data_IF_191776341090
#
_entry.id   IF_191776341090
#
_cell.length_a   1.000
_cell.length_b   1.000
_cell.length_c   1.000
_cell.angle_alpha   90.00
_cell.angle_beta   90.00
_cell.angle_gamma   90.00
#
_symmetry.space_group_name_H-M   'P 1'
#
loop_
_entity.id
_entity.type
_entity.pdbx_description
1 polymer ?
#
# COMPACT_ATOMS: atom_id res chain seq x y z
N UNK A 1 8.99 -15.14 -0.94
CA UNK A 1 8.88 -15.99 0.06
C UNK A 1 10.27 -16.93 0.62
N UNK A 2 10.59 -18.01 -0.27
CA UNK A 2 11.07 -18.92 0.47
C UNK A 2 12.62 -18.68 0.61
N UNK A 3 13.10 -17.43 0.04
CA UNK A 3 14.56 -17.44 0.57
C UNK A 3 14.52 -16.57 2.08
N UNK A 4 13.50 -15.58 2.24
CA UNK A 4 13.29 -14.79 3.51
C UNK A 4 12.89 -15.66 4.75
N UNK A 5 12.23 -17.41 4.34
CA UNK A 5 12.12 -18.32 5.32
C UNK A 5 13.88 -19.15 5.45
N UNK A 6 14.33 -19.23 4.13
CA UNK A 6 15.60 -19.70 4.46
C UNK A 6 16.86 -18.87 5.31
N UNK A 7 16.43 -17.67 5.36
CA UNK A 7 16.86 -16.59 6.33
C UNK A 7 16.75 -16.89 7.41
N UNK A 8 15.41 -16.59 7.92
CA UNK A 8 14.76 -16.80 9.38
C UNK A 8 15.33 -18.43 9.65
N UNK A 9 16.17 -19.04 8.99
CA UNK A 9 16.21 -20.81 9.24
C UNK A 9 18.02 -20.54 9.70
N UNK A 10 18.09 -19.57 9.47
CA UNK A 10 20.22 -19.48 9.28
C UNK A 10 20.77 -19.87 7.99
N UNK A 11 19.88 -20.08 6.96
CA UNK A 11 20.07 -20.78 5.49
C UNK A 11 20.81 -19.04 4.68
N UNK A 12 21.84 -18.89 4.57
CA UNK A 12 22.40 -17.86 4.10
C UNK A 12 22.56 -17.97 2.29
N UNK A 13 22.77 -16.86 1.61
CA UNK A 13 22.97 -17.38 -0.36
C UNK A 13 24.33 -17.86 -0.18
N UNK A 14 24.65 -18.42 -1.12
CA UNK A 14 26.10 -19.55 -1.06
C UNK A 14 25.99 -20.76 -0.15
N UNK A 15 25.36 -20.92 0.17
CA UNK A 15 25.21 -22.33 1.05
C UNK A 15 25.91 -22.67 2.34
N UNK A 16 25.71 -20.85 2.80
CA UNK A 16 26.24 -20.80 4.21
C UNK A 16 25.33 -20.78 5.57
N UNK A 17 25.46 -21.25 6.16
CA UNK A 17 24.78 -21.92 7.46
C UNK A 17 25.40 -21.03 8.51
N UNK A 18 24.46 -20.09 9.33
CA UNK A 18 24.44 -19.37 10.59
C UNK A 18 23.34 -19.59 11.16
N UNK A 19 23.22 -19.75 12.76
CA UNK A 19 22.23 -19.42 13.68
C UNK A 19 20.88 -19.01 13.34
N UNK A 20 19.75 -19.98 13.73
CA UNK A 20 18.69 -18.99 13.87
C UNK A 20 18.01 -17.31 14.01
N UNK A 21 17.89 -16.74 13.10
CA UNK A 21 17.47 -15.41 14.04
C UNK A 21 16.24 -15.51 15.24
N UNK A 22 17.03 -15.02 16.19
CA UNK A 22 15.68 -15.01 17.28
C UNK A 22 14.80 -14.47 17.62
N UNK A 23 14.41 -13.45 16.57
CA UNK A 23 13.55 -12.52 16.12
C UNK A 23 13.43 -12.82 14.42
N UNK A 24 12.46 -13.62 13.43
CA UNK A 24 12.36 -14.14 12.35
C UNK A 24 12.25 -12.60 11.87
N UNK A 25 12.15 -12.32 10.72
CA UNK A 25 11.84 -11.34 9.57
C UNK A 25 10.41 -11.95 9.10
N UNK A 26 8.92 -10.94 9.70
CA UNK A 26 7.49 -10.70 9.10
C UNK A 26 7.75 -9.84 7.81
N UNK A 27 7.03 -10.37 6.65
CA UNK A 27 7.04 -9.50 5.43
C UNK A 27 5.54 -9.92 4.74
N UNK A 28 5.38 -8.84 4.26
CA UNK A 28 4.39 -9.05 2.96
C UNK A 28 4.21 -8.91 1.81
N UNK A 29 3.24 -9.14 0.73
CA UNK A 29 3.38 -9.49 -0.30
C UNK A 29 2.05 -8.79 -1.20
N UNK A 30 2.58 -8.17 -2.21
CA UNK A 30 1.67 -7.46 -3.16
C UNK A 30 0.42 -7.76 -3.13
N UNK A 31 -0.80 -7.30 -3.06
CA UNK A 31 -2.42 -8.05 -3.93
C UNK A 31 -2.95 -6.83 -4.78
N UNK A 32 -3.68 -7.39 -5.61
CA UNK A 32 -4.35 -6.35 -6.80
C UNK A 32 -5.86 -6.07 -6.98
N UNK A 33 -6.33 -5.20 -6.31
CA UNK A 33 -7.80 -5.37 -5.98
C UNK A 33 -8.25 -5.14 -7.80
N UNK A 34 -7.52 -4.72 -8.48
CA UNK A 34 -8.26 -4.46 -10.24
C UNK A 34 -7.22 -5.31 -11.16
N UNK A 35 -7.21 -6.31 -10.89
CA UNK A 35 -6.16 -7.53 -11.04
C UNK A 35 -4.76 -7.19 -11.54
N UNK A 36 -3.66 -8.16 -10.97
CA UNK A 36 -2.26 -7.58 -11.79
C UNK A 36 -2.27 -8.27 -13.49
N UNK A 37 -1.58 -6.76 -14.00
CA UNK A 37 -2.10 -6.84 -15.24
C UNK A 37 -1.23 -7.88 -16.25
N UNK A 38 -0.17 -8.77 -15.36
CA UNK A 38 0.28 -10.38 -15.95
C UNK A 38 -0.13 -11.22 -15.84
N UNK A 39 -1.55 -11.34 -15.02
CA UNK A 39 -2.33 -12.36 -15.00
C UNK A 39 -3.52 -12.29 -15.77
N UNK A 40 -3.80 -13.55 -16.28
CA UNK A 40 -4.80 -13.80 -17.01
C UNK A 40 -6.25 -13.67 -16.60
N UNK A 41 -6.50 -13.80 -15.51
CA UNK A 41 -7.77 -13.34 -14.87
C UNK A 41 -7.82 -13.00 -13.62
N UNK A 42 -8.64 -12.57 -12.60
CA UNK A 42 -8.63 -12.30 -11.64
C UNK A 42 -8.27 -13.55 -10.31
N UNK A 43 -8.92 -14.93 -11.28
CA UNK A 43 -8.76 -15.81 -10.50
C UNK A 43 -7.54 -16.04 -10.31
N UNK A 44 -6.65 -16.46 -11.52
CA UNK A 44 -4.78 -16.81 -11.14
C UNK A 44 -4.61 -15.49 -10.20
N UNK A 45 -4.63 -14.81 -10.76
CA UNK A 45 -4.15 -13.95 -9.44
C UNK A 45 -4.44 -13.91 -8.00
N UNK A 46 -5.53 -14.81 -7.72
CA UNK A 46 -5.83 -15.01 -6.45
C UNK A 46 -5.18 -16.12 -6.07
N UNK A 47 -4.96 -17.21 -6.68
CA UNK A 47 -4.29 -18.18 -6.61
C UNK A 47 -2.51 -17.96 -6.47
N UNK A 48 -2.38 -16.83 -7.20
CA UNK A 48 -0.77 -16.78 -6.97
C UNK A 48 -0.79 -15.66 -5.65
N UNK A 49 -1.58 -15.31 -5.33
CA UNK A 49 -1.51 -14.37 -3.83
C UNK A 49 -1.65 -15.83 -2.71
N UNK A 50 -2.66 -16.72 -3.05
CA UNK A 50 -2.99 -17.76 -2.22
C UNK A 50 -1.16 -18.52 -1.88
N UNK A 51 -0.81 -18.66 -2.85
CA UNK A 51 0.36 -19.52 -2.99
C UNK A 51 1.57 -18.87 -2.46
N UNK A 52 1.31 -17.44 -2.82
CA UNK A 52 2.54 -16.34 -1.85
C UNK A 52 2.19 -16.51 0.11
N UNK A 53 1.10 -16.16 -0.10
CA UNK A 53 0.62 -16.63 1.59
C UNK A 53 0.78 -17.96 1.94
N UNK A 54 0.37 -19.22 1.70
CA UNK A 54 1.15 -20.08 2.01
C UNK A 54 2.28 -20.46 1.79
N UNK A 55 3.06 -20.15 1.62
CA UNK A 55 4.54 -20.04 1.43
C UNK A 55 5.50 -18.84 2.23
N UNK A 56 4.15 -18.60 3.25
CA UNK A 56 4.68 -17.85 4.75
C UNK A 56 4.15 -15.79 4.54
N UNK A 57 4.08 -15.57 3.65
CA UNK A 57 3.58 -14.02 4.09
C UNK A 57 2.66 -14.02 5.41
N UNK A 58 3.16 -12.83 5.52
CA UNK A 58 2.54 -12.38 7.16
C UNK A 58 1.31 -11.26 7.14
N UNK A 59 1.24 -10.44 5.68
CA UNK A 59 0.38 -9.40 5.24
C UNK A 59 0.54 -9.27 4.11
N UNK A 60 -0.94 -8.46 3.32
CA UNK A 60 -0.70 -8.26 1.74
C UNK A 60 -0.90 -6.56 2.21
N UNK A 61 -0.22 -5.91 1.38
CA UNK A 61 -0.20 -4.58 0.65
C UNK A 61 -0.71 -4.27 -0.68
N UNK A 62 -2.16 -3.76 -0.69
CA UNK A 62 -2.86 -4.01 -2.18
C UNK A 62 -1.69 -2.94 -2.98
N UNK A 63 -1.82 -2.89 -4.17
CA UNK A 63 -1.61 -1.98 -5.12
C UNK A 63 -2.62 -0.61 -4.72
N UNK A 64 -2.26 1.02 -5.07
CA UNK A 64 -2.72 1.77 -5.45
C UNK A 64 -4.27 1.68 -6.45
N UNK A 65 -5.48 2.04 -5.36
CA UNK A 65 -6.68 2.18 -6.45
C UNK A 65 -7.51 3.12 -6.13
N UNK A 66 -8.33 3.78 -6.58
CA UNK A 66 -8.97 5.05 -6.32
C UNK A 66 -10.50 4.95 -6.14
N UNK A 67 -11.08 3.51 -5.73
CA UNK A 67 -12.55 3.22 -5.86
C UNK A 67 -12.06 2.07 -4.45
N UNK A 68 -12.73 2.37 -3.57
CA UNK A 68 -12.62 1.79 -2.16
C UNK A 68 -13.49 0.55 -2.59
N UNK A 69 -14.68 0.56 -3.02
CA UNK A 69 -15.49 -0.56 -3.38
C UNK A 69 -14.96 -2.08 -4.14
N UNK A 70 -13.91 -1.87 -4.87
CA UNK A 70 -12.76 -3.11 -5.70
C UNK A 70 -12.13 -3.19 -4.42
N UNK A 71 -11.38 -2.37 -3.27
CA UNK A 71 -10.47 -2.77 -2.24
C UNK A 71 -11.82 -4.19 -1.31
N UNK A 72 -12.94 -3.66 -1.13
CA UNK A 72 -13.58 -4.25 -0.47
C UNK A 72 -14.46 -5.20 -1.09
N UNK A 73 -14.43 -5.58 -2.43
CA UNK A 73 -14.65 -6.47 -3.19
C UNK A 73 -13.66 -7.62 -3.11
N UNK A 74 -11.68 -6.83 -3.25
CA UNK A 74 -11.62 -8.24 -3.54
C UNK A 74 -10.82 -8.54 -2.01
N UNK A 75 -10.88 -7.90 -1.11
CA UNK A 75 -11.18 -8.28 0.27
C UNK A 75 -12.19 -9.20 0.50
N UNK A 76 -13.15 -9.93 0.09
CA UNK A 76 -14.07 -10.42 0.50
C UNK A 76 -14.16 -11.74 -0.75
N UNK A 77 -13.28 -11.76 -1.68
CA UNK A 77 -13.11 -12.58 -2.37
C UNK A 77 -11.72 -13.73 -1.85
N UNK A 78 -10.61 -12.89 -0.79
CA UNK A 78 -9.67 -13.39 -0.39
C UNK A 78 -10.46 -13.93 0.79
N UNK A 79 -11.15 -13.49 1.49
CA UNK A 79 -11.97 -14.36 2.49
C UNK A 79 -12.32 -15.84 2.32
N UNK A 80 -13.15 -15.75 0.81
CA UNK A 80 -14.21 -16.67 0.21
C UNK A 80 -12.96 -17.93 0.35
N UNK A 81 -11.47 -17.09 -0.52
CA UNK A 81 -10.50 -18.52 -1.02
C UNK A 81 -9.70 -18.90 0.39
N UNK A 82 -10.03 -18.27 1.38
CA UNK A 82 -9.52 -18.75 3.11
C UNK A 82 -8.32 -18.25 3.10
N UNK A 83 -7.98 -17.15 2.47
CA UNK A 83 -6.88 -16.05 2.84
C UNK A 83 -7.19 -14.93 4.26
N UNK A 84 -6.81 -15.41 4.79
CA UNK A 84 -7.03 -14.12 5.87
C UNK A 84 -6.11 -13.62 6.57
N UNK A 85 -4.70 -13.60 6.16
CA UNK A 85 -3.95 -12.35 6.27
C UNK A 85 -4.54 -10.98 6.42
N UNK A 86 -3.88 -9.84 7.63
CA UNK A 86 -4.42 -8.62 7.08
C UNK A 86 -3.85 -7.98 6.19
N UNK A 87 -4.84 -7.28 5.08
CA UNK A 87 -4.82 -6.49 3.53
C UNK A 87 -5.09 -5.49 3.72
N UNK A 88 -3.78 -4.80 3.75
CA UNK A 88 -3.50 -3.24 4.21
C UNK A 88 -3.90 -2.69 2.46
N UNK A 89 -4.29 -1.63 2.16
CA UNK A 89 -5.14 -0.69 1.46
C UNK A 89 -3.73 0.13 1.37
N UNK A 90 -3.66 0.13 -0.25
CA UNK A 90 -2.38 1.15 -0.78
C UNK A 90 -3.04 2.14 -1.44
N UNK A 91 -2.83 3.46 -0.65
CA UNK A 91 -3.42 4.66 -1.34
C UNK A 91 -2.19 5.46 -2.23
N UNK A 92 -2.50 6.21 -2.98
CA UNK A 92 -1.83 7.39 -3.71
C UNK A 92 -2.15 8.59 -3.74
N UNK A 93 -1.91 9.65 -3.20
CA UNK A 93 -2.47 11.01 -3.46
C UNK A 93 -1.88 11.38 -4.80
N UNK A 94 -2.58 11.96 -4.98
CA UNK A 94 -2.70 12.57 -7.24
C UNK A 94 -2.24 14.05 -6.28
N UNK A 95 -1.21 14.43 -7.35
CA UNK A 95 0.04 15.54 -6.88
C UNK A 95 0.27 16.08 -8.05
N UNK A 96 0.05 15.50 -9.29
CA UNK A 96 0.19 15.63 -10.79
C UNK A 96 -0.73 15.80 -12.25
N UNK A 97 -0.68 16.92 -12.71
CA UNK A 97 -1.46 16.60 -14.18
C UNK A 97 -1.10 14.79 -14.92
N UNK A 98 0.14 14.59 -14.98
CA UNK A 98 1.11 13.73 -15.23
C UNK A 98 0.30 12.16 -14.51
N UNK A 99 -0.11 12.03 -13.63
CA UNK A 99 -0.39 11.10 -13.16
C UNK A 99 -1.80 10.62 -13.26
N UNK A 100 -2.51 11.67 -14.01
CA UNK A 100 -3.90 11.38 -15.01
C UNK A 100 -3.96 10.40 -16.39
N UNK A 101 -2.49 10.37 -16.22
CA UNK A 101 -2.23 9.62 -17.97
C UNK A 101 -1.34 8.71 -17.41
N UNK A 102 0.04 8.69 -16.69
CA UNK A 102 0.97 7.13 -16.11
C UNK A 102 0.14 6.60 -15.26
N UNK A 103 -0.30 6.98 -14.23
CA UNK A 103 -0.83 5.84 -13.35
C UNK A 103 -1.78 5.09 -14.07
N UNK A 104 -3.03 5.39 -15.06
CA UNK A 104 -3.33 4.35 -15.21
C UNK A 104 -2.86 3.48 -16.82
N UNK A 105 -1.69 4.24 -17.45
CA UNK A 105 -0.95 3.13 -18.40
C UNK A 105 0.09 2.52 -17.83
N UNK A 106 0.84 2.90 -16.12
CA UNK A 106 1.96 1.84 -15.60
C UNK A 106 1.55 1.18 -14.68
N UNK A 107 0.17 1.26 -13.84
CA UNK A 107 0.14 0.64 -13.29
C UNK A 107 -1.68 -0.57 -13.21
N UNK A 108 -2.58 -0.13 -14.16
CA UNK A 108 -3.44 -1.01 -14.78
C UNK A 108 -4.77 -0.53 -14.04
N UNK A 109 -4.63 0.99 -13.36
CA UNK A 109 -5.69 0.86 -12.43
C UNK A 109 -6.78 2.05 -13.20
N UNK A 110 -8.06 2.42 -12.51
CA UNK A 110 -9.27 2.97 -13.21
C UNK A 110 -9.48 3.87 -11.95
N UNK A 111 -9.73 5.43 -12.71
CA UNK A 111 -10.35 6.43 -11.63
C UNK A 111 -11.91 6.28 -12.25
N UNK A 112 -12.43 6.49 -10.60
CA UNK A 112 -13.93 6.69 -10.71
C UNK A 112 -14.53 7.29 -11.70
N UNK A 113 -15.77 7.35 -12.46
CA UNK A 113 -16.24 8.69 -13.24
C UNK A 113 -16.16 10.06 -12.20
N UNK A 114 -16.57 9.59 -11.10
CA UNK A 114 -16.75 11.08 -9.78
C UNK A 114 -15.62 11.69 -9.74
N UNK A 115 -13.91 10.88 -9.71
CA UNK A 115 -12.71 11.60 -9.50
C UNK A 115 -12.59 12.17 -10.87
N UNK A 116 -12.35 11.22 -12.10
CA UNK A 116 -12.24 11.97 -13.45
C UNK A 116 -12.85 13.24 -13.89
N UNK A 117 -13.66 13.20 -13.35
CA UNK A 117 -14.51 14.66 -13.77
C UNK A 117 -14.12 16.09 -13.61
N UNK A 118 -13.48 15.80 -11.54
CA UNK A 118 -12.74 16.53 -10.81
C UNK A 118 -11.51 17.15 -11.29
N UNK A 119 -10.74 16.16 -12.31
CA UNK A 119 -9.55 15.87 -12.46
C UNK A 119 -9.57 16.61 -13.85
N UNK A 120 -10.71 16.67 -14.49
CA UNK A 120 -10.40 17.36 -15.79
C UNK A 120 -11.03 18.47 -16.11
N UNK A 121 -11.45 18.86 -14.84
CA UNK A 121 -11.07 20.55 -14.17
C UNK A 121 -9.95 21.19 -13.93
N UNK A 122 -9.06 20.21 -13.70
CA UNK A 122 -8.04 20.69 -13.10
C UNK A 122 -7.22 21.32 -14.59
N UNK A 123 -6.29 22.56 -14.05
CA UNK A 123 -5.03 23.64 -15.37
C UNK A 123 -3.98 23.50 -14.66
N UNK A 124 -3.72 22.79 -12.95
CA UNK A 124 -2.66 22.83 -12.25
C UNK A 124 -1.78 21.78 -11.65
N UNK A 125 -0.99 21.59 -11.49
CA UNK A 125 -0.50 20.34 -10.57
C UNK A 125 -1.01 20.95 -9.18
N UNK A 126 -1.19 22.19 -8.83
CA UNK A 126 -1.97 22.54 -7.67
C UNK A 126 -3.47 21.97 -7.55
N UNK A 127 -4.17 22.12 -8.28
CA UNK A 127 -5.50 22.16 -8.39
C UNK A 127 -5.62 20.50 -8.51
N UNK A 128 -4.59 19.78 -9.38
CA UNK A 128 -4.60 18.18 -8.88
C UNK A 128 -4.49 17.69 -7.64
N UNK A 129 -3.43 18.38 -7.17
CA UNK A 129 -2.90 18.41 -5.46
C UNK A 129 -4.26 18.46 -4.38
N UNK A 130 -5.06 19.50 -4.27
CA UNK A 130 -6.11 19.80 -3.81
C UNK A 130 -7.34 18.80 -3.85
N UNK A 131 -7.98 18.49 -5.21
CA UNK A 131 -8.27 17.21 -5.50
C UNK A 131 -7.63 15.92 -4.69
N UNK A 132 -6.57 15.79 -5.09
CA UNK A 132 -6.07 14.70 -4.95
C UNK A 132 -5.99 14.09 -3.21
N UNK A 133 -5.95 15.14 -2.61
CA UNK A 133 -5.88 15.13 -0.99
C UNK A 133 -7.22 15.06 -0.80
N UNK A 134 -8.28 15.76 -1.12
CA UNK A 134 -9.47 15.61 -0.60
C UNK A 134 -9.85 14.40 -1.14
N UNK A 135 -9.60 13.55 -2.28
CA UNK A 135 -10.31 12.09 -2.37
C UNK A 135 -9.57 11.31 -1.64
N UNK A 136 -8.64 11.23 -1.30
CA UNK A 136 -7.66 10.99 -0.30
C UNK A 136 -8.16 10.45 1.18
N UNK A 137 -8.40 11.67 1.57
CA UNK A 137 -9.32 11.97 2.75
C UNK A 137 -10.67 11.22 3.24
N UNK A 138 -11.27 11.31 1.87
CA UNK A 138 -12.51 10.62 1.69
C UNK A 138 -12.25 8.84 2.02
N UNK A 139 -11.40 8.41 1.33
CA UNK A 139 -11.28 7.54 1.05
C UNK A 139 -10.56 6.64 2.49
N UNK A 140 -10.16 7.14 2.77
CA UNK A 140 -9.15 7.06 4.07
C UNK A 140 -10.11 7.04 5.52
N UNK A 141 -11.28 7.72 5.51
CA UNK A 141 -12.35 7.71 6.48
C UNK A 141 -13.26 6.48 6.23
N UNK A 142 -13.86 6.28 4.93
CA UNK A 142 -14.43 5.33 4.87
C UNK A 142 -13.36 3.35 5.02
N UNK A 143 -12.22 3.43 4.50
CA UNK A 143 -11.58 2.73 4.76
C UNK A 143 -11.36 2.23 6.24
N UNK A 144 -10.96 3.49 7.07
CA UNK A 144 -10.78 3.11 8.42
C UNK A 144 -12.45 2.76 9.21
N UNK A 145 -13.60 3.77 8.83
CA UNK A 145 -14.49 3.25 9.58
C UNK A 145 -15.46 2.02 9.01
N UNK A 146 -14.81 0.94 7.94
CA UNK A 146 -14.71 -0.27 7.42
C UNK A 146 -13.38 -0.98 8.13
N UNK A 147 -12.86 -0.49 9.58
CA UNK A 147 -11.66 -1.73 10.27
C UNK A 147 -10.14 -1.96 9.64
N UNK A 148 -9.82 -1.03 8.55
CA UNK A 148 -8.91 -1.69 8.21
C UNK A 148 -7.72 -1.93 8.95
N UNK A 149 -6.88 -2.82 8.83
CA UNK A 149 -5.94 -3.25 9.98
C UNK A 149 -5.04 -1.67 9.60
N UNK A 150 -4.55 -1.15 8.46
CA UNK A 150 -3.68 0.43 8.43
C UNK A 150 -3.82 0.81 7.04
N UNK A 151 -3.33 1.45 6.76
CA UNK A 151 -3.43 2.19 5.09
C UNK A 151 -1.85 2.45 5.15
N UNK A 152 -1.42 1.86 3.75
CA UNK A 152 -0.63 2.15 3.16
C UNK A 152 -0.28 3.60 2.25
N UNK A 153 0.59 4.34 2.01
CA UNK A 153 0.58 5.37 1.35
C UNK A 153 1.80 5.45 0.25
N UNK A 154 1.56 5.28 -1.17
CA UNK A 154 2.84 5.74 -1.82
C UNK A 154 2.90 7.26 -2.61
N UNK A 155 3.98 7.36 -1.14
CA UNK A 155 4.33 9.25 -1.23
C UNK A 155 5.65 9.25 -2.47
N UNK A 156 6.47 8.22 -2.68
CA UNK A 156 7.14 9.06 -3.69
C UNK A 156 8.40 10.36 -3.33
N UNK A 157 8.69 10.53 -2.36
CA UNK A 157 9.11 11.82 -1.36
C UNK A 157 8.23 12.92 -1.21
N UNK A 158 6.95 12.85 -1.57
CA UNK A 158 6.09 13.51 -1.70
C UNK A 158 4.91 13.64 -0.55
N UNK A 159 5.57 13.72 0.85
CA UNK A 159 5.00 13.74 2.20
C UNK A 159 4.13 14.58 2.73
N UNK A 160 4.12 16.03 2.08
CA UNK A 160 3.02 16.95 2.22
C UNK A 160 2.05 16.46 2.20
N UNK A 161 1.43 16.14 0.68
CA UNK A 161 -0.12 15.46 1.07
C UNK A 161 -0.39 14.52 1.93
N UNK A 162 0.33 13.56 2.43
CA UNK A 162 0.39 12.63 3.39
C UNK A 162 0.07 13.64 5.01
N UNK A 163 0.71 14.43 5.45
CA UNK A 163 0.46 15.66 6.47
C UNK A 163 -0.16 16.48 6.04
N UNK A 164 -1.18 16.46 5.34
CA UNK A 164 -2.23 17.58 4.76
C UNK A 164 -3.89 16.58 5.26
N UNK A 165 -3.43 15.12 4.40
CA UNK A 165 -4.43 14.25 4.97
C UNK A 165 -4.51 14.32 6.49
N UNK A 166 -3.67 13.32 7.07
CA UNK A 166 -3.36 12.97 8.03
C UNK A 166 -4.21 13.94 9.24
N UNK A 167 -3.86 15.41 9.12
CA UNK A 167 -4.03 16.69 9.81
C UNK A 167 -5.52 16.63 9.69
N UNK A 168 -6.08 16.21 8.74
CA UNK A 168 -7.29 16.45 7.87
C UNK A 168 -8.38 14.93 8.57
N UNK A 169 -7.68 14.05 9.41
CA UNK A 169 -8.18 13.10 9.87
C UNK A 169 -8.00 13.26 11.56
N UNK A 170 -6.67 13.51 11.59
CA UNK A 170 -6.85 13.62 12.83
C UNK A 170 -6.13 15.21 13.85
N UNK A 171 -7.23 15.46 13.83
CA UNK A 171 -7.09 17.51 14.09
C UNK A 171 -6.43 17.86 15.19
N UNK A 172 -6.01 16.30 15.98
CA UNK A 172 -5.68 17.15 17.62
C UNK A 172 -4.44 15.87 17.50
N UNK A 173 -3.93 15.50 16.86
CA UNK A 173 -2.38 14.80 16.25
C UNK A 173 -1.54 16.31 15.73
N UNK A 174 -1.11 17.18 17.04
CA UNK A 174 0.05 17.93 16.08
C UNK A 174 1.17 17.03 16.38
N UNK A 175 1.12 16.46 15.04
CA UNK A 175 2.63 16.16 14.35
C UNK A 175 3.61 17.06 14.12
N UNK A 176 3.73 17.58 14.88
CA UNK A 176 5.19 18.78 15.45
C UNK A 176 6.04 18.32 16.17
N UNK A 177 7.03 17.41 15.99
CA UNK A 177 8.05 17.09 15.85
C UNK A 177 8.26 16.07 15.17
N UNK A 178 9.78 16.05 13.95
CA UNK A 178 10.24 14.89 14.04
C UNK A 178 10.73 14.62 15.39
N UNK A 179 10.27 13.35 15.85
CA UNK A 179 11.42 12.63 16.76
C UNK A 179 13.11 12.54 16.24
N UNK A 180 13.24 13.65 16.58
CA UNK A 180 14.80 13.40 16.61
C UNK A 180 15.33 12.32 16.96
N UNK A 181 15.84 11.77 15.71
CA UNK A 181 16.84 10.49 16.04
C UNK A 181 18.05 10.96 16.95
N UNK A 182 17.96 10.58 17.77
CA UNK A 182 19.12 11.09 18.78
C UNK A 182 19.82 9.80 18.35
N UNK A 183 20.20 9.32 17.16
CA UNK A 183 21.13 8.25 16.52
C UNK A 183 22.10 8.66 16.86
N UNK A 184 22.91 9.50 18.37
CA UNK A 184 24.47 8.89 18.84
C UNK A 184 25.01 7.78 17.67
N UNK A 185 25.51 8.15 16.63
CA UNK A 185 26.65 6.78 16.27
C UNK A 185 28.07 6.68 17.62
N UNK A 186 27.73 6.21 18.29
CA UNK A 186 28.51 5.03 19.38
C UNK A 186 29.24 4.30 17.73
N UNK A 187 30.39 5.36 17.08
CA UNK A 187 31.35 4.86 17.11
C UNK A 187 32.24 3.93 18.26
N UNK A 188 32.15 2.79 17.59
CA UNK A 188 33.42 1.59 17.39
C UNK A 188 33.66 0.49 17.18
N UNK A 189 34.19 0.61 16.41
CA UNK A 189 35.28 -1.24 16.10
C UNK A 189 34.50 -1.72 14.29
#
# INVERSE_FOLDING_TARGET
CQQINRFNNGQLLGGVQNEMLTEPFTYGVAGYPEKHDEAMNMETDIENLKAKVNAGAHYIVTQMFFDNSKYFAFVKRLRKEGINVPVIPGLKPLTTLNHLTMLPKTFHIDFPKRLSNELMKCKSNDDVKAVGVEWAKHQCRELRENGVPGIHFYTMNASQSVEKIMNGLYPRMNITKPRNADYKSSGAY
#
